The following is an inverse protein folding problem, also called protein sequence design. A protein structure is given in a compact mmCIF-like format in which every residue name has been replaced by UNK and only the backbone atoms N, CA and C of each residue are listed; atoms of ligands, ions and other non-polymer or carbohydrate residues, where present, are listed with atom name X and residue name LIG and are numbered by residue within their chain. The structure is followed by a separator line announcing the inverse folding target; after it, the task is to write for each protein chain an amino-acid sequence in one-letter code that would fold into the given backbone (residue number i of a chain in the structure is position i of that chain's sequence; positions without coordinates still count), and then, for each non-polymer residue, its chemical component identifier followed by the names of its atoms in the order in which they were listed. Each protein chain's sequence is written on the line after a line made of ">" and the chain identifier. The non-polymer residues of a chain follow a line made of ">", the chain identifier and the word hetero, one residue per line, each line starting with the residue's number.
data_IF_804510141814
#
_entry.id   IF_804510141814
#
_cell.length_a   1.000
_cell.length_b   1.000
_cell.length_c   1.000
_cell.angle_alpha   90.00
_cell.angle_beta   90.00
_cell.angle_gamma   90.00
#
_symmetry.space_group_name_H-M   'P 1'
#
loop_
_entity.id
_entity.type
_entity.pdbx_description
1 polymer ?
#
# COMPACT_ATOMS: atom_id res chain seq x y z
N UNK A 1 -30.39 1.58 -19.23
CA UNK A 1 -30.86 0.73 -18.28
C UNK A 1 -29.40 -0.24 -17.71
N UNK A 2 -28.33 0.32 -18.03
CA UNK A 2 -26.97 -0.59 -17.62
C UNK A 2 -25.91 0.21 -17.06
N UNK A 3 -26.31 0.71 -16.19
CA UNK A 3 -25.08 1.58 -15.86
C UNK A 3 -25.41 1.06 -13.84
N UNK A 4 -26.64 0.99 -13.78
CA UNK A 4 -26.98 0.00 -12.04
C UNK A 4 -26.20 -1.23 -11.85
N UNK A 5 -26.10 -2.14 -13.07
CA UNK A 5 -25.22 -3.53 -12.59
C UNK A 5 -23.66 -3.31 -12.51
N UNK A 6 -22.98 -2.31 -13.27
CA UNK A 6 -21.78 -1.41 -13.17
C UNK A 6 -20.92 -1.15 -11.75
N UNK A 7 -21.92 -0.18 -11.21
CA UNK A 7 -21.91 -0.05 -9.99
C UNK A 7 -22.22 -0.79 -8.64
N UNK A 8 -23.25 -1.70 -8.75
CA UNK A 8 -22.95 -2.39 -7.85
C UNK A 8 -21.91 -3.96 -8.02
N UNK A 9 -21.10 -4.02 -9.13
CA UNK A 9 -20.05 -5.08 -9.85
C UNK A 9 -19.18 -4.51 -8.76
N UNK A 10 -18.91 -3.25 -8.75
CA UNK A 10 -17.87 -2.29 -8.09
C UNK A 10 -17.67 -2.47 -6.32
N UNK A 11 -18.83 -3.21 -6.35
CA UNK A 11 -18.93 -3.11 -4.13
C UNK A 11 -18.57 -4.93 -3.55
N UNK A 12 -18.63 -5.90 -5.21
CA UNK A 12 -18.83 -7.01 -4.78
C UNK A 12 -17.91 -7.87 -4.54
N UNK A 13 -17.68 -9.32 -4.28
CA UNK A 13 -16.66 -9.66 -3.93
C UNK A 13 -15.95 -10.61 -5.61
N UNK A 14 -14.96 -11.08 -5.10
CA UNK A 14 -14.45 -11.46 -6.36
C UNK A 14 -15.07 -13.03 -7.20
N UNK A 15 -15.89 -13.75 -6.38
CA UNK A 15 -16.73 -14.92 -6.57
C UNK A 15 -18.36 -14.31 -6.82
N UNK A 16 -18.58 -13.31 -6.05
CA UNK A 16 -20.13 -12.80 -6.44
C UNK A 16 -19.97 -12.67 -7.98
N UNK A 17 -19.11 -11.34 -8.49
CA UNK A 17 -18.97 -10.95 -9.79
C UNK A 17 -18.98 -12.31 -10.37
N UNK A 18 -18.20 -13.31 -10.15
CA UNK A 18 -18.53 -14.65 -11.16
C UNK A 18 -19.53 -14.94 -11.18
N UNK A 19 -20.30 -15.20 -10.11
CA UNK A 19 -22.12 -16.06 -9.90
C UNK A 19 -22.84 -14.86 -10.47
N UNK A 20 -22.55 -13.22 -10.68
CA UNK A 20 -23.47 -12.59 -11.44
C UNK A 20 -23.49 -12.65 -12.56
N UNK A 21 -22.46 -12.89 -13.88
CA UNK A 21 -22.13 -13.12 -15.13
C UNK A 21 -22.66 -14.48 -15.22
N UNK A 22 -22.40 -15.40 -14.63
CA UNK A 22 -22.91 -16.56 -14.88
C UNK A 22 -24.69 -16.34 -14.92
N UNK A 23 -25.13 -16.16 -13.88
CA UNK A 23 -26.48 -15.68 -14.13
C UNK A 23 -27.19 -14.82 -15.20
N UNK A 24 -26.53 -14.10 -15.42
CA UNK A 24 -26.34 -12.76 -16.28
C UNK A 24 -26.49 -13.64 -18.04
N UNK A 25 -25.16 -14.13 -18.01
CA UNK A 25 -25.62 -15.31 -19.37
C UNK A 25 -27.10 -15.99 -19.42
N UNK A 26 -27.40 -17.18 -18.18
CA UNK A 26 -28.11 -17.66 -18.50
C UNK A 26 -29.56 -17.02 -18.70
N UNK A 27 -29.68 -16.07 -18.35
CA UNK A 27 -30.70 -15.05 -17.89
C UNK A 27 -30.84 -14.71 -19.91
N UNK A 28 -29.78 -14.09 -20.21
CA UNK A 28 -29.66 -13.93 -21.82
C UNK A 28 -30.29 -15.43 -22.55
N UNK A 29 -29.62 -16.32 -22.66
CA UNK A 29 -29.78 -17.78 -22.99
C UNK A 29 -31.53 -18.53 -23.31
N UNK A 30 -32.00 -17.99 -21.87
CA UNK A 30 -33.67 -17.98 -21.44
C UNK A 30 -34.38 -17.07 -22.62
N UNK A 31 -33.73 -15.78 -22.34
CA UNK A 31 -34.31 -14.55 -23.01
C UNK A 31 -34.23 -15.21 -24.84
N UNK A 32 -33.31 -15.83 -25.44
CA UNK A 32 -33.23 -16.28 -26.72
C UNK A 32 -33.73 -17.47 -26.78
N UNK A 33 -34.47 -18.49 -26.27
CA UNK A 33 -35.38 -19.78 -26.41
C UNK A 33 -36.86 -19.26 -26.42
N UNK A 34 -37.28 -18.08 -25.63
CA UNK A 34 -38.43 -17.64 -25.89
C UNK A 34 -39.03 -17.27 -27.08
N UNK A 35 -37.62 -16.27 -27.22
CA UNK A 35 -38.01 -15.33 -28.44
C UNK A 35 -37.92 -16.25 -29.79
N UNK A 36 -36.86 -17.28 -29.88
CA UNK A 36 -37.41 -18.31 -30.95
C UNK A 36 -38.49 -18.96 -31.52
N UNK A 37 -39.68 -18.66 -30.30
CA UNK A 37 -40.87 -19.44 -31.09
C UNK A 37 -41.55 -18.11 -31.85
N UNK A 38 -40.70 -17.25 -32.28
CA UNK A 38 -41.66 -16.21 -33.06
C UNK A 38 -40.68 -15.08 -33.87
N UNK A 39 -40.82 -15.33 -35.22
CA UNK A 39 -40.03 -14.92 -35.93
C UNK A 39 -38.34 -14.31 -36.95
N UNK A 40 -37.95 -14.85 -37.52
CA UNK A 40 -36.64 -14.60 -38.33
C UNK A 40 -36.01 -13.43 -38.38
N UNK A 41 -35.28 -12.39 -37.53
CA UNK A 41 -34.84 -11.48 -38.12
C UNK A 41 -33.46 -11.21 -37.45
N UNK A 42 -32.37 -10.87 -38.43
CA UNK A 42 -30.86 -11.40 -37.79
C UNK A 42 -30.33 -10.08 -37.14
N UNK A 43 -30.89 -8.42 -36.99
CA UNK A 43 -30.52 -7.59 -36.51
C UNK A 43 -30.14 -7.32 -35.29
N UNK A 44 -31.40 -8.39 -34.44
CA UNK A 44 -31.67 -8.82 -33.22
C UNK A 44 -31.04 -9.48 -32.67
N UNK A 45 -30.48 -10.25 -33.26
CA UNK A 45 -28.63 -11.16 -32.56
C UNK A 45 -27.84 -10.58 -32.34
N UNK A 46 -27.31 -10.03 -33.19
CA UNK A 46 -26.40 -8.87 -33.15
C UNK A 46 -26.27 -8.01 -32.18
N UNK A 47 -27.48 -7.50 -31.82
CA UNK A 47 -27.65 -6.39 -30.50
C UNK A 47 -27.43 -7.17 -29.03
N UNK A 48 -27.95 -8.36 -29.14
CA UNK A 48 -27.82 -9.10 -28.18
C UNK A 48 -26.84 -9.77 -27.76
N UNK A 49 -26.13 -10.30 -29.18
CA UNK A 49 -24.63 -10.83 -28.73
C UNK A 49 -24.01 -9.62 -28.23
N UNK A 50 -23.91 -8.65 -28.79
CA UNK A 50 -23.02 -7.05 -28.47
C UNK A 50 -23.32 -7.05 -26.85
N UNK A 51 -24.54 -7.15 -26.29
CA UNK A 51 -24.76 -6.61 -24.71
C UNK A 51 -23.82 -7.78 -24.17
N UNK A 52 -23.97 -9.20 -24.12
CA UNK A 52 -23.55 -10.33 -23.96
C UNK A 52 -22.04 -9.69 -23.50
N UNK A 53 -21.55 -9.28 -24.20
CA UNK A 53 -20.30 -9.33 -25.46
C UNK A 53 -19.71 -7.98 -24.26
N UNK A 54 -20.38 -6.97 -24.04
CA UNK A 54 -20.59 -5.99 -23.22
C UNK A 54 -20.13 -6.23 -22.04
N UNK A 55 -21.08 -7.08 -21.52
CA UNK A 55 -21.36 -7.18 -20.20
C UNK A 55 -19.79 -8.28 -19.73
N UNK A 56 -19.26 -9.45 -20.65
CA UNK A 56 -18.84 -10.31 -19.82
C UNK A 56 -17.03 -9.10 -19.92
N UNK A 57 -16.92 -8.38 -21.05
CA UNK A 57 -15.76 -7.40 -21.20
C UNK A 57 -15.65 -6.38 -19.77
N UNK A 58 -17.03 -6.02 -19.22
CA UNK A 58 -16.88 -5.32 -18.23
C UNK A 58 -16.46 -6.19 -17.20
N UNK A 59 -17.06 -7.51 -17.30
CA UNK A 59 -16.61 -8.38 -15.93
C UNK A 59 -15.31 -8.64 -15.57
N UNK A 60 -14.60 -8.93 -17.26
CA UNK A 60 -12.96 -8.91 -17.34
C UNK A 60 -12.44 -7.65 -16.63
N UNK A 61 -13.01 -6.54 -17.42
CA UNK A 61 -12.35 -5.26 -16.80
C UNK A 61 -12.12 -4.91 -15.37
N UNK A 62 -13.41 -5.06 -14.53
CA UNK A 62 -13.36 -5.45 -13.23
C UNK A 62 -12.62 -6.48 -12.22
N UNK A 63 -12.18 -7.37 -12.94
CA UNK A 63 -11.19 -8.36 -12.16
C UNK A 63 -10.11 -8.52 -11.71
N UNK A 64 -9.51 -7.77 -13.41
CA UNK A 64 -7.97 -7.34 -13.25
C UNK A 64 -8.14 -6.15 -13.06
N UNK A 65 -8.63 -5.10 -12.76
CA UNK A 65 -8.52 -3.47 -12.35
C UNK A 65 -8.61 -4.21 -10.46
N UNK A 66 -9.41 -5.17 -9.75
CA UNK A 66 -9.48 -5.72 -8.32
C UNK A 66 -8.14 -6.11 -7.79
N UNK A 67 -7.68 -7.19 -9.32
CA UNK A 67 -6.48 -7.50 -8.70
C UNK A 67 -5.12 -6.62 -8.92
N UNK A 68 -4.83 -5.60 -9.38
CA UNK A 68 -4.12 -4.48 -9.67
C UNK A 68 -4.53 -3.88 -8.46
N UNK A 69 -5.46 -3.30 -7.89
CA UNK A 69 -5.49 -2.75 -6.51
C UNK A 69 -5.08 -2.98 -5.47
N UNK A 70 -5.84 -4.35 -5.10
CA UNK A 70 -5.21 -5.32 -3.68
C UNK A 70 -3.65 -5.66 -4.39
N UNK A 71 -3.27 -5.90 -5.57
CA UNK A 71 -1.16 -5.76 -5.22
C UNK A 71 -0.78 -4.20 -4.93
N UNK A 72 -1.35 -3.04 -5.68
CA UNK A 72 -0.88 -1.68 -5.37
C UNK A 72 -1.47 -1.38 -3.75
N UNK A 73 -2.24 -2.20 -3.18
CA UNK A 73 -2.32 -2.09 -1.51
C UNK A 73 -1.85 -3.02 -0.90
N UNK A 74 -1.38 -3.79 -1.34
CA UNK A 74 -0.22 -4.71 -0.36
C UNK A 74 1.03 -4.07 -0.77
N UNK A 75 1.75 -3.51 -1.57
CA UNK A 75 2.68 -3.07 -2.15
C UNK A 75 2.75 -1.66 -0.81
N UNK A 76 1.74 -0.47 -0.69
CA UNK A 76 1.78 0.49 0.24
C UNK A 76 1.67 -0.24 1.63
N UNK A 77 1.10 -1.06 1.98
CA UNK A 77 1.22 -1.51 2.87
C UNK A 77 2.64 -1.91 4.15
N UNK A 78 3.57 -3.03 3.02
CA UNK A 78 4.78 -3.22 2.87
C UNK A 78 5.68 -2.22 3.23
N UNK A 79 5.70 -1.29 2.18
CA UNK A 79 6.18 -0.26 2.54
C UNK A 79 6.23 0.86 3.37
N UNK A 80 4.51 0.93 4.07
CA UNK A 80 4.55 1.63 5.28
C UNK A 80 4.97 0.83 6.66
N UNK A 81 4.96 -0.41 6.71
CA UNK A 81 5.13 -1.62 7.52
C UNK A 81 7.20 -1.38 7.76
N UNK A 82 7.62 -1.22 6.69
CA UNK A 82 9.11 -1.34 6.64
C UNK A 82 9.51 0.20 7.59
N UNK A 83 8.74 1.74 7.17
CA UNK A 83 8.81 2.65 7.69
C UNK A 83 8.79 2.51 8.88
N UNK A 84 7.65 2.04 9.17
CA UNK A 84 7.06 2.20 10.86
C UNK A 84 7.99 1.10 11.60
N UNK A 85 8.48 -0.11 10.99
CA UNK A 85 9.62 -0.77 11.84
C UNK A 85 10.62 0.22 11.90
N UNK A 86 11.32 0.74 10.83
CA UNK A 86 12.67 2.02 11.14
C UNK A 86 12.11 2.82 11.84
N UNK A 87 10.99 3.58 11.76
CA UNK A 87 10.86 4.62 12.96
C UNK A 87 10.79 4.24 14.52
N UNK A 88 10.68 2.62 14.40
CA UNK A 88 10.10 2.56 16.14
C UNK A 88 11.89 2.08 16.52
N UNK A 89 12.70 1.42 15.48
CA UNK A 89 14.27 1.42 15.70
C UNK A 89 14.96 2.98 15.83
N UNK A 90 14.46 3.41 14.92
CA UNK A 90 14.75 5.13 15.31
C UNK A 90 14.98 5.74 16.73
N UNK A 91 13.44 5.58 17.08
CA UNK A 91 13.42 6.00 18.40
C UNK A 91 13.85 5.43 19.54
N UNK A 92 14.12 3.71 19.27
CA UNK A 92 14.94 3.15 20.44
C UNK A 92 16.14 3.49 20.69
N UNK A 93 17.21 3.73 19.49
CA UNK A 93 18.84 3.97 19.47
C UNK A 93 18.47 5.76 19.69
N UNK A 94 17.46 6.61 19.21
CA UNK A 94 17.96 7.96 19.53
C UNK A 94 17.49 8.08 21.31
N UNK A 95 16.91 7.32 21.86
CA UNK A 95 16.47 7.52 22.91
C UNK A 95 17.68 7.66 24.12
N UNK A 96 19.08 6.57 23.74
CA UNK A 96 19.81 6.14 25.00
C UNK A 96 20.77 7.39 24.70
N UNK A 97 21.21 8.21 23.70
CA UNK A 97 22.38 9.06 24.11
C UNK A 97 21.67 10.42 24.09
N UNK A 98 20.27 10.56 23.68
CA UNK A 98 19.44 11.72 24.29
C UNK A 98 19.38 11.70 25.79
N UNK A 99 19.15 10.38 26.30
CA UNK A 99 18.72 10.34 27.88
C UNK A 99 20.47 10.49 28.60
N UNK A 100 21.65 10.06 27.75
CA UNK A 100 23.03 10.25 28.28
C UNK A 100 23.18 11.91 28.07
N UNK A 101 22.90 12.36 27.21
CA UNK A 101 23.30 13.97 27.28
C UNK A 101 22.30 14.49 28.00
N UNK A 102 21.40 14.61 28.79
CA UNK A 102 19.74 15.70 29.57
C UNK A 102 20.48 14.92 30.53
N UNK A 103 21.25 14.30 31.33
CA UNK A 103 21.43 13.37 32.51
C UNK A 103 23.18 13.91 32.84
N UNK A 104 23.79 14.28 31.71
CA UNK A 104 25.05 14.85 31.84
C UNK A 104 24.85 16.60 31.71
N UNK A 105 23.88 17.23 31.12
CA UNK A 105 23.71 18.41 31.50
C UNK A 105 22.57 18.68 32.92
N UNK A 106 22.10 17.98 33.36
CA UNK A 106 21.80 17.99 34.68
C UNK A 106 22.94 17.99 35.72
N UNK A 107 23.75 17.40 35.70
CA UNK A 107 24.97 17.52 36.23
C UNK A 107 25.94 18.37 36.44
N UNK A 108 25.59 19.00 35.05
CA UNK A 108 27.19 20.55 35.21
C UNK A 108 25.90 21.45 36.07
N UNK A 109 24.61 21.71 35.44
CA UNK A 109 24.05 22.90 36.06
C UNK A 109 23.50 22.63 37.48
N UNK A 110 23.89 21.32 37.90
CA UNK A 110 23.59 21.14 39.73
C UNK A 110 24.83 21.30 40.50
N UNK A 111 25.98 21.11 40.15
CA UNK A 111 27.50 21.49 40.91
C UNK A 111 28.26 22.34 40.34
N UNK A 112 29.14 22.90 41.63
CA UNK A 112 30.83 23.18 41.11
C UNK A 112 31.11 22.33 40.16
N UNK A 113 31.02 22.56 39.56
CA UNK A 113 32.26 21.43 39.19
C UNK A 113 33.68 21.42 38.86
N UNK A 114 34.30 20.51 39.35
CA UNK A 114 36.06 20.55 39.32
C UNK A 114 36.12 20.87 37.53
N UNK A 115 37.76 21.11 37.14
CA UNK A 115 38.43 20.81 35.66
C UNK A 115 38.43 19.85 35.16
N UNK A 116 38.79 18.72 35.75
CA UNK A 116 39.01 17.30 35.69
C UNK A 116 37.58 16.76 35.07
N UNK A 117 36.34 16.97 36.17
CA UNK A 117 35.51 16.69 36.04
C UNK A 117 34.53 17.21 35.07
N UNK A 118 35.01 18.53 34.37
CA UNK A 118 33.82 18.70 33.27
C UNK A 118 34.76 18.46 32.17
N UNK A 119 36.46 17.96 31.81
CA UNK A 119 36.77 17.66 30.72
C UNK A 119 36.65 16.30 30.76
N UNK A 120 36.52 15.42 31.76
CA UNK A 120 35.82 14.32 31.60
C UNK A 120 34.36 13.69 30.98
N UNK A 121 33.18 14.78 31.46
CA UNK A 121 32.37 15.22 30.63
C UNK A 121 32.45 15.50 29.41
N UNK A 122 32.76 16.32 29.12
CA UNK A 122 33.08 16.78 27.28
C UNK A 122 33.49 15.32 26.69
N UNK A 123 34.12 14.52 27.37
CA UNK A 123 34.63 13.65 26.28
C UNK A 123 32.91 12.35 26.29
N UNK A 124 32.76 12.22 27.47
CA UNK A 124 31.00 11.40 27.31
C UNK A 124 30.03 12.07 26.34
N UNK A 125 29.78 13.20 26.30
CA UNK A 125 29.24 14.32 25.19
C UNK A 125 29.46 13.95 23.94
N UNK A 126 31.07 13.88 23.77
CA UNK A 126 31.55 13.80 22.62
C UNK A 126 31.31 12.16 21.74
N UNK A 127 31.02 11.49 22.43
CA UNK A 127 31.25 10.20 22.72
C UNK A 127 29.50 10.04 22.09
N UNK A 128 28.58 10.16 22.86
CA UNK A 128 27.25 10.47 22.81
C UNK A 128 26.86 11.16 21.30
N UNK A 129 27.02 12.37 21.18
CA UNK A 129 27.02 12.62 20.09
C UNK A 129 27.44 12.34 18.58
N UNK A 130 28.65 11.46 18.80
CA UNK A 130 29.25 10.62 18.09
C UNK A 130 28.26 9.40 17.45
N UNK A 131 27.68 8.74 18.32
CA UNK A 131 27.17 7.52 17.80
C UNK A 131 25.59 7.98 17.51
N UNK A 132 25.18 9.06 17.92
CA UNK A 132 24.03 9.71 17.48
C UNK A 132 24.36 10.48 16.14
N UNK A 133 25.19 10.39 15.73
CA UNK A 133 25.29 10.98 14.20
C UNK A 133 25.69 9.66 13.52
N UNK A 134 26.65 8.49 13.92
CA UNK A 134 26.24 7.12 12.71
C UNK A 134 25.53 6.91 12.87
N UNK A 135 24.44 6.85 13.85
CA UNK A 135 23.23 6.76 14.09
C UNK A 135 22.06 7.78 13.00
N UNK A 136 21.97 8.62 12.70
CA UNK A 136 21.55 9.39 11.55
C UNK A 136 21.85 8.93 10.14
N UNK A 137 23.62 8.96 10.33
CA UNK A 137 23.60 8.31 8.76
C UNK A 137 23.55 7.38 8.37
N UNK A 138 23.72 5.98 9.24
CA UNK A 138 22.58 4.82 8.95
C UNK A 138 21.21 4.75 8.66
N UNK A 139 20.39 6.01 9.37
CA UNK A 139 19.38 5.82 9.12
C UNK A 139 19.11 6.44 7.36
N UNK A 140 19.72 7.72 6.97
CA UNK A 140 19.40 8.18 5.97
C UNK A 140 19.74 6.80 5.07
N UNK A 141 21.00 6.43 5.39
CA UNK A 141 20.95 5.19 4.09
C UNK A 141 19.52 4.03 3.70
N UNK A 142 19.36 3.98 4.98
CA UNK A 142 18.24 2.49 5.69
C UNK A 142 17.19 3.53 4.88
N UNK A 143 16.85 5.01 4.78
CA UNK A 143 15.61 5.47 4.14
C UNK A 143 15.96 5.63 2.91
N UNK A 144 17.14 5.90 2.14
CA UNK A 144 17.46 5.81 0.80
C UNK A 144 17.37 4.33 0.25
N UNK A 145 17.62 3.41 0.94
CA UNK A 145 17.58 2.08 0.21
C UNK A 145 16.17 1.66 0.18
N UNK A 146 15.00 1.79 1.43
CA UNK A 146 13.52 1.67 1.18
C UNK A 146 12.96 2.65 -0.09
N UNK A 147 13.60 3.73 -0.39
CA UNK A 147 13.12 4.75 -1.39
C UNK A 147 13.47 4.25 -2.56
N UNK A 148 14.50 3.74 -2.89
CA UNK A 148 14.73 2.87 -4.44
C UNK A 148 14.31 1.83 -4.36
N UNK A 149 14.27 1.06 -3.36
CA UNK A 149 13.29 -0.22 -3.37
C UNK A 149 11.88 -0.20 -3.71
N UNK A 150 11.30 0.85 -3.09
CA UNK A 150 9.71 1.16 -3.66
C UNK A 150 9.45 1.94 -5.21
N UNK A 151 10.91 2.81 -5.33
CA UNK A 151 10.81 3.27 -7.09
C UNK A 151 10.71 2.28 -8.11
N UNK A 152 11.71 1.43 -7.66
CA UNK A 152 11.79 -0.06 -8.11
C UNK A 152 10.79 -0.98 -8.90
N UNK A 153 10.13 -0.94 -7.42
CA UNK A 153 8.98 -2.12 -7.38
C UNK A 153 7.87 -1.47 -8.32
N UNK A 154 7.70 0.26 -8.39
CA UNK A 154 6.92 0.68 -8.95
C UNK A 154 6.94 0.79 -10.40
N UNK A 155 8.38 0.81 -10.74
CA UNK A 155 8.70 0.77 -12.33
C UNK A 155 8.15 -1.23 -13.03
N UNK A 156 8.51 -1.57 -12.04
CA UNK A 156 8.26 -3.38 -12.44
C UNK A 156 6.86 -3.61 -12.47
N UNK A 157 6.03 -3.16 -11.67
CA UNK A 157 4.67 -2.95 -11.57
C UNK A 157 3.53 -2.40 -12.85
N UNK A 158 4.67 -1.57 -13.45
CA UNK A 158 4.25 -0.89 -15.02
C UNK A 158 4.20 -1.73 -16.46
#
# INVERSE_FOLDING_TARGET
>A
MYIIPLVISYTLDKDKIIRLAIICTILTLIDTIDYYHIEMYYSVFTNKFLSILSIWISCFIILRYKEILLQKDTEKQKYLKSITEMLFQVSHQVRSPISRMQGLTNHIDSKAISKEELESLSIYLKDSVTELDIFTRTLTASLEKIRIQNTTDQTNSN
#
